data_IF_732400743355
#
_entry.id   IF_732400743355
#
_cell.length_a   1.000
_cell.length_b   1.000
_cell.length_c   1.000
_cell.angle_alpha   90.00
_cell.angle_beta   90.00
_cell.angle_gamma   90.00
#
_symmetry.space_group_name_H-M   'P 1'
#
loop_
_entity.id
_entity.type
_entity.pdbx_description
1 polymer ?
#
# COMPACT_ATOMS: atom_id res chain seq x y z
N UNK A 1 -18.01 -6.27 8.92
CA UNK A 1 -16.94 -6.14 7.98
C UNK A 1 -16.49 -7.13 6.57
N UNK A 2 -16.81 -6.76 6.05
CA UNK A 2 -16.62 -7.50 4.93
C UNK A 2 -15.00 -7.83 4.42
N UNK A 3 -15.07 -9.21 4.12
CA UNK A 3 -13.66 -9.69 3.72
C UNK A 3 -13.03 -9.53 2.04
N UNK A 4 -12.52 -9.29 2.12
CA UNK A 4 -12.09 -9.15 0.73
C UNK A 4 -10.45 -9.41 0.99
N UNK A 5 -10.47 -10.28 -0.08
CA UNK A 5 -9.17 -11.10 -0.05
C UNK A 5 -7.79 -10.60 -0.48
N UNK A 6 -7.98 -9.56 -1.11
CA UNK A 6 -7.02 -8.86 -2.40
C UNK A 6 -7.83 -7.82 -3.11
N UNK A 7 -6.20 -7.06 -3.81
CA UNK A 7 -6.73 -6.08 -4.66
C UNK A 7 -7.49 -6.47 -5.88
N UNK A 8 -7.60 -7.48 -6.52
CA UNK A 8 -8.77 -8.54 -7.57
C UNK A 8 -9.86 -8.24 -7.31
N UNK A 9 -10.08 -9.00 -6.15
CA UNK A 9 -11.71 -8.34 -5.61
C UNK A 9 -12.89 -7.56 -5.59
N UNK A 10 -11.72 -6.50 -5.45
CA UNK A 10 -12.03 -5.34 -5.49
C UNK A 10 -13.43 -4.81 -6.53
N UNK A 11 -15.07 -4.63 -5.70
CA UNK A 11 -15.78 -4.05 -7.20
C UNK A 11 -16.35 -2.98 -6.87
N UNK A 12 -17.29 -2.73 -7.56
CA UNK A 12 -18.27 -1.11 -7.66
C UNK A 12 -18.23 -1.12 -6.14
N UNK A 13 -19.35 -2.23 -5.78
CA UNK A 13 -20.16 -2.68 -4.60
C UNK A 13 -18.96 -1.94 -3.22
N UNK A 14 -17.99 -2.19 -3.29
CA UNK A 14 -17.00 -2.42 -2.06
C UNK A 14 -16.27 -1.50 -2.24
N UNK A 15 -15.41 -0.98 -3.25
CA UNK A 15 -14.86 0.04 -3.84
C UNK A 15 -14.99 1.56 -2.75
N UNK A 16 -15.83 1.60 -2.22
CA UNK A 16 -15.95 2.51 -0.87
C UNK A 16 -15.16 2.35 0.03
N UNK A 17 -14.75 1.12 0.77
CA UNK A 17 -13.88 0.86 1.37
C UNK A 17 -12.64 1.70 1.33
N UNK A 18 -11.89 1.10 -0.22
CA UNK A 18 -10.61 1.31 -0.40
C UNK A 18 -10.28 2.69 -0.23
N UNK A 19 -11.36 3.86 -1.13
CA UNK A 19 -11.49 5.05 -0.58
C UNK A 19 -11.34 5.37 0.55
N UNK A 20 -12.03 5.05 1.57
CA UNK A 20 -11.40 5.31 2.98
C UNK A 20 -10.14 5.33 3.39
N UNK A 21 -9.83 4.41 3.16
CA UNK A 21 -8.53 3.26 3.77
C UNK A 21 -7.17 4.76 2.60
N UNK A 22 -7.52 4.75 2.16
CA UNK A 22 -6.62 6.31 1.37
C UNK A 22 -6.61 7.66 2.17
N UNK A 23 -7.89 7.18 2.15
CA UNK A 23 -8.19 9.08 3.28
C UNK A 23 -7.39 8.73 4.40
N UNK A 24 -7.38 7.66 5.39
CA UNK A 24 -6.78 6.87 6.07
C UNK A 24 -5.45 7.17 6.06
N UNK A 25 -4.78 6.76 5.06
CA UNK A 25 -3.26 6.57 4.77
C UNK A 25 -2.76 8.06 4.53
N UNK A 26 -3.36 9.14 3.81
CA UNK A 26 -3.08 10.22 4.17
C UNK A 26 -3.01 11.37 5.69
N UNK A 27 -4.03 10.57 6.29
CA UNK A 27 -4.16 11.23 7.78
C UNK A 27 -3.35 10.71 8.50
N UNK A 28 -2.76 9.24 8.01
CA UNK A 28 -1.46 8.40 8.93
C UNK A 28 -0.21 9.02 8.63
N UNK A 29 -0.04 9.30 7.32
CA UNK A 29 1.60 10.04 6.54
C UNK A 29 1.68 11.15 6.84
N UNK A 30 0.72 12.52 7.91
CA UNK A 30 0.15 13.20 7.96
C UNK A 30 0.81 13.52 9.18
N UNK A 31 -0.02 12.24 10.30
CA UNK A 31 0.07 12.35 12.00
C UNK A 31 1.65 11.99 12.15
N UNK A 32 2.44 11.22 11.14
CA UNK A 32 4.02 10.41 11.41
C UNK A 32 4.72 11.48 10.98
N UNK A 33 4.45 12.75 10.88
CA UNK A 33 5.11 13.97 9.97
C UNK A 33 6.01 13.07 8.38
N UNK A 34 5.37 12.31 7.96
CA UNK A 34 6.20 11.89 6.43
C UNK A 34 5.76 13.29 5.55
N UNK A 35 6.66 14.22 5.34
CA UNK A 35 6.55 15.16 4.67
C UNK A 35 7.70 14.92 3.11
N UNK A 36 8.73 13.87 2.75
CA UNK A 36 9.50 13.98 1.87
C UNK A 36 9.15 12.48 0.92
N UNK A 37 7.49 12.41 1.01
CA UNK A 37 6.87 11.45 0.43
C UNK A 37 6.68 10.03 0.96
N UNK A 38 5.78 8.74 0.18
CA UNK A 38 5.16 7.59 0.74
C UNK A 38 5.23 6.96 -0.56
N UNK A 39 5.10 5.46 -0.03
CA UNK A 39 5.26 4.46 -1.19
C UNK A 39 3.29 3.52 -0.50
N UNK A 40 2.39 3.18 -1.28
CA UNK A 40 1.71 2.68 -0.73
C UNK A 40 1.54 1.34 -1.63
N UNK A 41 1.51 0.15 -1.42
CA UNK A 41 2.32 -1.35 -2.16
C UNK A 41 0.80 -1.98 -1.66
N UNK A 42 -0.26 -2.61 -2.07
CA UNK A 42 -0.90 -3.65 -2.07
C UNK A 42 -0.32 -5.21 -2.84
N UNK A 43 -0.19 -6.01 -2.42
CA UNK A 43 -0.07 -7.41 -3.34
C UNK A 43 -1.19 -7.97 -3.16
N UNK A 44 -1.06 -8.73 -4.85
CA UNK A 44 -2.07 -9.50 -5.15
C UNK A 44 -1.81 -10.65 -5.71
N UNK A 45 -1.91 -11.87 -5.16
CA UNK A 45 -1.41 -13.40 -5.87
C UNK A 45 -0.21 -13.33 -5.22
N UNK A 46 0.88 -14.88 -5.33
CA UNK A 46 1.75 -15.38 -5.24
C UNK A 46 2.91 -14.82 -5.69
N UNK A 47 2.83 -14.51 -6.61
CA UNK A 47 4.35 -13.55 -7.59
C UNK A 47 4.22 -12.19 -7.63
N UNK A 48 3.23 -11.73 -7.31
CA UNK A 48 3.05 -10.53 -6.01
C UNK A 48 3.71 -10.39 -4.57
N UNK A 49 3.75 -11.95 -3.60
CA UNK A 49 4.37 -11.78 -2.92
C UNK A 49 3.59 -11.77 -1.35
N UNK A 50 1.87 -11.97 -1.81
CA UNK A 50 0.85 -11.81 -1.29
C UNK A 50 0.62 -12.89 -0.07
N UNK A 51 0.74 -13.02 0.88
CA UNK A 51 0.87 -14.11 1.72
C UNK A 51 -0.47 -14.23 2.45
N UNK A 52 -0.81 -13.32 3.05
CA UNK A 52 -2.53 -13.22 3.70
C UNK A 52 -3.38 -12.82 2.83
N UNK A 53 -4.44 -13.48 2.40
CA UNK A 53 -5.58 -13.22 1.77
C UNK A 53 -6.56 -12.68 2.29
N UNK A 54 -6.06 -11.27 2.87
CA UNK A 54 -7.00 -10.22 2.96
C UNK A 54 -6.44 -8.69 2.59
N UNK A 55 -7.27 -8.07 1.67
CA UNK A 55 -6.95 -6.66 1.72
C UNK A 55 -5.95 -5.84 2.71
N UNK A 56 -4.65 -5.84 2.07
CA UNK A 56 -3.76 -5.06 3.14
C UNK A 56 -3.28 -4.03 2.57
N UNK A 57 -2.60 -2.94 3.15
CA UNK A 57 -1.70 -1.48 2.57
C UNK A 57 -0.53 -1.37 3.26
N UNK A 58 0.70 -1.52 2.72
CA UNK A 58 1.87 -1.02 3.15
C UNK A 58 2.25 0.37 2.98
N UNK A 59 2.32 0.93 3.85
CA UNK A 59 3.04 2.07 3.82
C UNK A 59 4.29 2.76 4.07
N UNK A 60 4.90 2.75 3.20
CA UNK A 60 6.66 2.70 3.35
C UNK A 60 6.93 4.48 3.29
N UNK A 61 7.91 4.50 3.83
CA UNK A 61 8.56 6.13 3.93
C UNK A 61 9.91 6.17 4.46
N UNK A 62 10.35 7.32 4.51
CA UNK A 62 11.66 7.52 5.20
C UNK A 62 12.89 6.86 4.49
N UNK A 63 13.00 7.08 2.73
CA UNK A 63 13.87 6.07 2.38
C UNK A 63 13.55 6.98 1.03
N UNK A 64 14.61 7.46 -0.29
CA UNK A 64 14.62 7.36 -1.16
C UNK A 64 14.69 6.25 -2.10
N UNK A 65 12.67 5.62 -2.45
CA UNK A 65 13.03 4.45 -2.93
C UNK A 65 12.80 4.56 -4.60
N UNK A 66 13.87 3.52 -5.03
CA UNK A 66 14.03 3.54 -6.23
C UNK A 66 12.76 2.58 -6.88
N UNK A 67 13.04 2.29 -8.58
CA UNK A 67 11.97 1.91 -9.18
C UNK A 67 12.29 0.31 -10.51
N UNK A 68 11.64 -0.17 -10.68
CA UNK A 68 12.43 -1.72 -11.41
C UNK A 68 13.93 -1.78 -10.96
N UNK A 69 14.71 -2.16 -11.82
CA UNK A 69 16.03 -2.29 -11.42
C UNK A 69 17.28 -1.42 -10.27
N UNK A 70 16.41 -0.11 -9.81
CA UNK A 70 16.89 0.61 -8.63
C UNK A 70 16.07 0.73 -7.76
N UNK A 71 15.42 -0.88 -7.90
CA UNK A 71 14.75 -0.82 -6.35
C UNK A 71 15.02 -0.81 -4.77
N UNK A 72 16.43 -1.22 -5.03
CA UNK A 72 17.54 -1.06 -3.86
C UNK A 72 18.58 -0.27 -4.58
N UNK A 73 18.95 0.77 -4.05
CA UNK A 73 20.90 1.49 -4.25
C UNK A 73 20.96 1.18 -2.31
N UNK A 74 21.94 1.14 -2.38
CA UNK A 74 23.06 1.16 -0.87
C UNK A 74 23.14 2.69 -0.75
N UNK A 75 22.70 3.45 -0.06
CA UNK A 75 22.95 4.82 -0.43
C UNK A 75 24.97 4.75 0.58
N UNK A 76 25.53 5.63 -0.04
CA UNK A 76 26.74 5.67 0.47
C UNK A 76 26.93 6.31 1.77
#
# INVERSE_FOLDING_TARGET
>A
EQHISGASEITPENSAAVAKIFEAIAKIAKAEGIEDGFRVVTNCGENAGQTVHHLHFHLLAGVKMGWGADAVQPVE
#
